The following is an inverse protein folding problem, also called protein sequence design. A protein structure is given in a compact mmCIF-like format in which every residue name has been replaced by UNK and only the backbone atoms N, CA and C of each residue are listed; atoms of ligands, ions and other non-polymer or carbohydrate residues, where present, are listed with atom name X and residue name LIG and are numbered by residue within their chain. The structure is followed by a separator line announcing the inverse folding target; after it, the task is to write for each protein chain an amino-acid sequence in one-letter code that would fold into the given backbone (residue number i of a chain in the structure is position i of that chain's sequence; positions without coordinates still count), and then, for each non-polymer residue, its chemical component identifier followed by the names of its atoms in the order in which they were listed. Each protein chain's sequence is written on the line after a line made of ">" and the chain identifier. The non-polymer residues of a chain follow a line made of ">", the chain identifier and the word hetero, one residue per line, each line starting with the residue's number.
data_IF_931461678742
#
_entry.id   IF_931461678742
#
_cell.length_a   1.000
_cell.length_b   1.000
_cell.length_c   1.000
_cell.angle_alpha   90.00
_cell.angle_beta   90.00
_cell.angle_gamma   90.00
#
_symmetry.space_group_name_H-M   'P 1'
#
loop_
_entity.id
_entity.type
_entity.pdbx_description
1 polymer ?
#
# COMPACT_ATOMS: atom_id res chain seq x y z
N UNK A 1 2.06 -6.03 6.35
CA UNK A 1 2.15 -4.47 6.42
C UNK A 1 3.73 -4.47 6.87
N UNK A 2 3.93 -3.02 6.46
CA UNK A 2 5.12 -2.61 6.94
C UNK A 2 4.81 -0.93 7.80
N UNK A 3 5.34 -1.23 8.88
CA UNK A 3 5.07 -0.02 9.84
C UNK A 3 6.35 0.42 9.95
N UNK A 4 6.46 1.97 9.42
CA UNK A 4 7.75 2.47 10.20
C UNK A 4 7.58 3.77 10.73
N UNK A 5 8.71 4.13 11.72
CA UNK A 5 8.67 4.92 12.96
C UNK A 5 9.48 5.95 12.57
N UNK A 6 9.11 7.09 12.48
CA UNK A 6 9.25 8.25 12.13
C UNK A 6 10.81 8.76 13.00
N UNK A 7 11.66 9.74 12.54
CA UNK A 7 12.85 9.87 13.11
C UNK A 7 12.40 11.33 13.20
N UNK A 8 11.29 11.85 12.14
CA UNK A 8 11.42 13.16 11.61
C UNK A 8 9.89 13.84 11.38
N UNK A 9 9.61 14.84 11.39
CA UNK A 9 8.21 15.21 11.72
C UNK A 9 7.46 14.26 10.07
N UNK A 10 6.07 13.59 10.43
CA UNK A 10 5.53 13.11 8.94
C UNK A 10 4.93 14.37 8.08
N UNK A 11 4.64 14.45 6.80
CA UNK A 11 3.93 15.38 5.81
C UNK A 11 2.80 15.40 6.16
N UNK A 12 1.81 16.25 5.78
CA UNK A 12 0.50 16.33 5.41
C UNK A 12 -0.16 14.98 4.44
N UNK A 13 -1.13 14.20 4.33
CA UNK A 13 -1.38 13.17 3.62
C UNK A 13 -1.15 14.12 2.19
N UNK A 14 -1.47 15.13 1.96
CA UNK A 14 -1.75 16.31 0.07
C UNK A 14 -0.05 16.24 0.30
N UNK A 15 0.67 16.50 1.12
CA UNK A 15 2.37 16.92 1.03
C UNK A 15 2.77 15.63 0.62
N UNK A 16 2.60 14.42 0.84
CA UNK A 16 3.00 12.61 1.09
C UNK A 16 2.75 12.16 -0.61
N UNK A 17 1.51 12.91 -0.96
CA UNK A 17 0.94 12.33 -2.50
C UNK A 17 1.63 12.98 -3.41
N UNK A 18 1.95 14.35 -3.29
CA UNK A 18 2.75 14.84 -3.94
C UNK A 18 4.42 14.54 -4.27
N UNK A 19 4.54 14.40 -2.96
CA UNK A 19 5.80 13.70 -2.77
C UNK A 19 6.43 12.39 -3.59
N UNK A 20 4.99 11.21 -3.24
CA UNK A 20 4.83 9.80 -4.13
C UNK A 20 4.79 10.15 -5.55
N UNK A 21 3.84 11.13 -5.67
CA UNK A 21 4.31 11.07 -7.30
C UNK A 21 5.07 12.19 -8.12
N UNK A 22 5.94 12.38 -7.50
CA UNK A 22 7.33 12.75 -7.89
C UNK A 22 8.73 11.67 -7.69
N UNK A 23 8.36 11.15 -6.45
CA UNK A 23 9.88 10.38 -6.33
C UNK A 23 9.51 8.71 -6.79
N UNK A 24 8.22 8.65 -7.31
CA UNK A 24 7.94 7.17 -7.93
C UNK A 24 6.27 7.42 -8.72
N UNK A 25 7.06 8.25 -9.87
CA UNK A 25 6.15 8.22 -10.64
C UNK A 25 5.07 7.44 -11.81
N UNK A 26 6.29 6.05 -11.13
CA UNK A 26 5.25 4.75 -12.23
C UNK A 26 4.21 4.09 -11.19
N UNK A 27 3.77 4.75 -10.12
CA UNK A 27 2.30 4.69 -9.50
C UNK A 27 1.37 5.67 -9.90
N UNK A 28 0.22 5.76 -9.70
CA UNK A 28 -0.61 6.84 -9.62
C UNK A 28 -1.22 6.61 -7.73
N UNK A 29 -1.53 7.88 -8.19
CA UNK A 29 -2.22 7.94 -6.17
C UNK A 29 -3.20 8.63 -5.98
N UNK A 30 -3.72 8.56 -5.44
CA UNK A 30 -5.36 9.18 -4.87
C UNK A 30 -6.07 8.57 -3.53
N UNK A 31 -6.05 9.66 -2.75
CA UNK A 31 -7.14 9.36 -1.42
C UNK A 31 -8.08 8.71 -1.31
N UNK A 32 -8.33 8.25 -0.62
CA UNK A 32 -9.60 6.87 0.01
C UNK A 32 -10.06 6.90 1.56
N UNK A 33 -10.94 7.49 1.41
CA UNK A 33 -11.79 7.36 3.26
C UNK A 33 -12.06 6.34 3.30
N UNK A 34 -11.91 5.56 4.51
CA UNK A 34 -12.44 5.01 4.95
C UNK A 34 -12.82 5.21 6.21
N UNK A 35 -13.81 4.47 7.15
CA UNK A 35 -14.07 4.06 8.59
C UNK A 35 -13.20 4.78 9.43
N UNK A 36 -11.97 4.19 9.42
CA UNK A 36 -10.86 4.24 10.35
C UNK A 36 -10.10 5.29 9.74
N UNK A 37 -10.20 5.91 9.11
CA UNK A 37 -9.41 7.53 8.75
C UNK A 37 -9.09 7.58 6.53
N UNK A 38 -8.28 8.39 6.62
CA UNK A 38 -7.72 8.27 5.00
C UNK A 38 -6.62 8.02 4.98
N UNK A 39 -6.14 7.35 3.85
CA UNK A 39 -5.30 6.70 3.25
C UNK A 39 -4.97 7.51 1.80
N UNK A 40 -3.72 6.87 1.06
CA UNK A 40 -3.05 6.86 -0.05
C UNK A 40 -3.44 5.57 -0.72
N UNK A 41 -3.89 5.80 -1.59
CA UNK A 41 -3.87 4.35 -2.47
C UNK A 41 -2.56 4.58 -3.38
N UNK A 42 -1.89 3.56 -4.07
CA UNK A 42 -0.89 3.48 -5.06
C UNK A 42 -1.28 2.47 -5.98
N UNK A 43 -1.46 2.75 -7.43
CA UNK A 43 -1.72 1.65 -8.62
C UNK A 43 -0.94 2.01 -9.21
N UNK A 44 -0.24 0.42 -9.70
CA UNK A 44 0.42 0.75 -10.79
C UNK A 44 -0.09 -0.18 -12.25
N UNK A 45 -1.28 -0.36 -12.23
CA UNK A 45 -2.19 -0.64 -13.00
C UNK A 45 -3.47 -0.46 -12.60
N UNK A 46 -4.71 -1.62 -13.64
CA UNK A 46 -6.53 -1.16 -13.13
C UNK A 46 -6.43 -1.50 -11.71
N UNK A 47 -5.50 -2.18 -10.90
CA UNK A 47 -6.38 -2.81 -9.82
C UNK A 47 -5.26 -1.75 -8.05
N UNK A 48 -5.37 -1.44 -6.96
CA UNK A 48 -4.88 -0.70 -6.25
C UNK A 48 -3.15 -1.77 -5.90
N UNK A 49 -2.04 -1.62 -5.60
CA UNK A 49 -1.02 -2.05 -5.35
C UNK A 49 -0.49 -1.70 -3.73
N UNK A 50 -1.05 -0.91 -3.07
CA UNK A 50 -0.63 -0.22 -1.67
C UNK A 50 -1.54 0.38 -1.00
N UNK A 51 -1.69 0.74 0.35
CA UNK A 51 -2.45 1.57 0.87
C UNK A 51 -1.46 2.12 1.70
N UNK A 52 -1.60 3.35 2.09
CA UNK A 52 -0.53 4.06 2.68
C UNK A 52 -1.18 5.04 3.96
N UNK A 53 -1.12 5.04 4.81
CA UNK A 53 -1.83 4.99 6.20
C UNK A 53 -0.97 6.29 6.94
N UNK A 54 -1.22 7.49 7.13
CA UNK A 54 -0.28 8.81 8.19
C UNK A 54 -0.88 8.45 9.16
N UNK A 55 -0.60 7.46 10.76
CA UNK A 55 -0.72 7.54 11.76
C UNK A 55 -0.11 8.40 12.96
N UNK A 56 -0.58 8.93 13.84
CA UNK A 56 0.32 9.87 14.97
C UNK A 56 1.41 9.08 15.20
N UNK A 57 1.62 7.30 15.11
CA UNK A 57 3.06 7.22 15.66
C UNK A 57 3.90 6.66 14.55
N UNK A 58 3.28 6.76 13.32
CA UNK A 58 4.02 6.33 12.47
C UNK A 58 3.30 6.26 10.76
N UNK A 59 3.89 5.96 9.53
CA UNK A 59 3.65 5.16 8.42
C UNK A 59 3.01 4.19 8.72
N UNK A 60 1.95 3.36 8.05
CA UNK A 60 1.91 1.78 7.93
C UNK A 60 1.41 2.20 6.42
N UNK A 61 1.96 0.92 5.52
CA UNK A 61 2.15 0.22 4.34
C UNK A 61 1.64 -1.01 4.34
N UNK A 62 0.29 -0.91 3.50
CA UNK A 62 -0.65 -2.40 3.36
C UNK A 62 -0.41 -2.52 2.25
N UNK A 63 -0.70 -4.21 1.72
CA UNK A 63 -1.36 -4.47 0.62
C UNK A 63 -2.43 -4.06 0.45
N UNK A 64 -2.91 -3.15 -0.83
CA UNK A 64 -4.25 -3.12 -1.10
C UNK A 64 -5.06 -4.43 -2.02
N UNK A 65 -5.18 -5.06 -1.05
CA UNK A 65 -5.92 -6.23 -1.37
C UNK A 65 -7.43 -6.07 -1.32
N UNK A 66 -8.22 -6.43 -2.68
CA UNK A 66 -9.94 -6.10 -2.64
C UNK A 66 -9.74 -7.10 -1.63
N UNK A 67 -10.86 -6.64 -0.53
CA UNK A 67 -11.05 -8.16 0.76
C UNK A 67 -11.83 -9.03 0.40
N UNK A 68 -12.93 -8.77 -0.81
CA UNK A 68 -13.58 -9.61 -1.28
C UNK A 68 -13.58 -10.60 -2.00
N UNK A 69 -11.68 -10.33 -2.32
CA UNK A 69 -11.31 -11.88 -3.63
C UNK A 69 -11.12 -12.89 -2.87
N UNK A 70 -10.29 -12.28 -1.84
CA UNK A 70 -8.74 -13.66 -0.97
C UNK A 70 -10.06 -14.28 -0.24
N UNK A 71 -11.09 -14.10 0.57
CA UNK A 71 -12.38 -15.28 0.90
C UNK A 71 -12.84 -15.75 -0.28
N UNK A 72 -13.03 -15.52 -1.28
CA UNK A 72 -13.85 -15.79 -2.43
C UNK A 72 -13.14 -16.90 -3.40
N UNK A 73 -12.07 -16.84 -3.33
CA UNK A 73 -10.90 -17.46 -4.29
C UNK A 73 -10.07 -18.92 -3.70
N UNK A 74 -9.97 -18.51 -2.56
CA UNK A 74 -9.98 -19.57 -1.64
C UNK A 74 -10.57 -20.75 -1.22
N UNK A 75 -11.75 -20.19 -0.68
CA UNK A 75 -12.99 -20.94 -0.74
C UNK A 75 -13.20 -22.22 -1.45
N UNK A 76 -13.48 -20.70 -2.92
CA UNK A 76 -13.91 -21.69 -4.12
C UNK A 76 -12.96 -22.40 -4.98
N UNK A 77 -11.74 -22.43 -4.95
CA UNK A 77 -11.07 -22.40 -6.22
C UNK A 77 -9.12 -23.72 -5.21
N UNK A 78 -9.81 -23.81 -3.79
CA UNK A 78 -8.86 -24.50 -3.08
C UNK A 78 -7.16 -24.44 -3.46
N UNK A 79 -6.39 -25.32 -4.13
CA UNK A 79 -4.96 -25.27 -4.63
C UNK A 79 -4.53 -24.24 -5.74
N UNK A 80 -5.49 -24.34 -6.59
CA UNK A 80 -5.58 -23.57 -8.08
C UNK A 80 -5.81 -21.74 -7.05
N UNK A 81 -6.62 -21.63 -6.27
CA UNK A 81 -7.09 -20.60 -5.37
C UNK A 81 -5.68 -20.00 -4.69
N UNK A 82 -5.01 -20.80 -4.39
CA UNK A 82 -3.67 -20.62 -3.70
C UNK A 82 -2.64 -20.25 -4.37
N UNK A 83 -2.77 -21.09 -5.64
CA UNK A 83 -1.94 -20.22 -6.87
C UNK A 83 -2.18 -19.58 -7.34
N UNK A 84 -2.65 -19.30 -7.52
CA UNK A 84 -3.70 -17.55 -8.59
C UNK A 84 -3.12 -16.22 -7.35
N UNK A 85 -3.39 -16.70 -6.00
CA UNK A 85 -3.04 -16.01 -5.02
C UNK A 85 -1.64 -15.64 -4.62
N UNK A 86 -0.84 -16.49 -4.77
CA UNK A 86 0.63 -16.60 -4.94
C UNK A 86 1.09 -15.67 -6.43
N UNK A 87 0.80 -16.10 -7.55
CA UNK A 87 1.01 -15.04 -8.39
C UNK A 87 0.30 -13.70 -8.60
N UNK A 88 -1.16 -13.18 -7.76
CA UNK A 88 -1.27 -12.16 -7.18
C UNK A 88 -0.47 -11.65 -6.16
N UNK A 89 -0.14 -12.23 -5.11
CA UNK A 89 0.77 -11.66 -3.89
C UNK A 89 2.28 -11.50 -4.15
N UNK A 90 2.69 -11.91 -5.71
CA UNK A 90 4.27 -11.24 -6.14
C UNK A 90 4.21 -10.33 -6.75
N UNK A 91 2.68 -9.70 -7.31
CA UNK A 91 2.75 -8.44 -8.45
C UNK A 91 2.30 -7.06 -7.24
N UNK A 92 1.58 -7.18 -6.90
CA UNK A 92 0.49 -6.66 -5.50
C UNK A 92 1.64 -6.76 -4.99
N UNK A 93 2.53 -7.30 -3.92
CA UNK A 93 3.38 -7.09 -3.21
C UNK A 93 4.76 -6.07 -3.18
N UNK A 94 4.58 -5.94 -4.96
CA UNK A 94 5.98 -5.19 -5.24
C UNK A 94 5.58 -3.83 -5.30
N UNK A 95 4.25 -2.97 -4.88
CA UNK A 95 3.92 -1.69 -4.63
C UNK A 95 4.09 -1.50 -3.57
N UNK A 96 3.99 -2.20 -2.53
CA UNK A 96 4.38 -2.20 -0.89
C UNK A 96 5.68 -2.04 -0.60
N UNK A 97 6.05 -2.97 -1.28
CA UNK A 97 7.65 -3.44 -1.04
C UNK A 97 8.65 -2.13 -1.60
N UNK A 98 8.43 -1.46 -2.54
CA UNK A 98 8.96 -0.29 -3.16
C UNK A 98 8.59 0.97 -2.39
N UNK A 99 7.00 1.16 -2.30
CA UNK A 99 6.84 2.21 -1.32
C UNK A 99 6.99 2.19 0.16
N UNK A 100 7.11 1.08 0.94
CA UNK A 100 7.83 1.05 2.11
C UNK A 100 9.20 1.01 2.19
N UNK A 101 9.47 0.59 1.26
CA UNK A 101 11.50 0.66 1.23
C UNK A 101 11.80 2.56 1.02
N UNK A 102 10.91 3.04 0.58
CA UNK A 102 11.22 4.34 -0.16
C UNK A 102 10.85 5.52 1.32
N UNK A 103 9.65 5.28 1.78
CA UNK A 103 9.48 5.42 3.01
C UNK A 103 10.18 5.49 3.94
N UNK A 104 10.81 4.09 4.05
CA UNK A 104 11.38 4.12 5.40
C UNK A 104 12.87 4.45 5.14
N UNK A 105 13.24 4.87 3.65
CA UNK A 105 15.07 5.48 3.45
C UNK A 105 14.60 6.91 4.13
N UNK A 106 13.33 7.50 3.36
CA UNK A 106 13.09 9.06 4.07
C UNK A 106 12.50 9.30 5.40
N UNK A 107 12.12 8.57 5.90
CA UNK A 107 11.25 8.92 6.98
C UNK A 107 11.65 7.86 8.06
N UNK A 108 12.03 6.79 8.02
CA UNK A 108 12.90 5.84 8.97
C UNK A 108 13.68 6.36 9.95
N UNK A 109 13.77 6.07 11.13
CA UNK A 109 15.23 5.87 11.61
C UNK A 109 16.15 4.68 11.46
#
# INVERSE_FOLDING_TARGET
>A
MAVIRPARPLPSLEALLIELEDQLPQYSYRLRRYVHGTCILAWRSTRPGAEIWVKAGGLLVEEAVPDNWTAALSGRFGLLGLLVMRLFNRRVGEARRVIARYLALRYGA
#
